data_IF_573636140477
#
_entry.id   IF_573636140477
#
_cell.length_a   1.000
_cell.length_b   1.000
_cell.length_c   1.000
_cell.angle_alpha   90.00
_cell.angle_beta   90.00
_cell.angle_gamma   90.00
#
_symmetry.space_group_name_H-M   'P 1'
#
loop_
_entity.id
_entity.type
_entity.pdbx_description
1 polymer ?
#
# COMPACT_ATOMS: atom_id res chain seq x y z
N UNK A 1 -21.22 -21.17 102.03
CA UNK A 1 -20.76 -20.62 101.33
C UNK A 1 -20.69 -19.45 100.51
N UNK A 2 -20.15 -18.44 101.29
CA UNK A 2 -20.07 -17.01 101.25
C UNK A 2 -19.10 -16.50 100.35
N UNK A 3 -19.37 -16.01 98.68
CA UNK A 3 -18.98 -15.66 97.82
C UNK A 3 -18.21 -14.31 98.45
N UNK A 4 -16.48 -14.17 98.75
CA UNK A 4 -16.48 -13.34 98.83
C UNK A 4 -16.27 -12.22 97.54
N UNK A 5 -17.39 -11.32 97.05
CA UNK A 5 -17.68 -10.10 96.14
C UNK A 5 -15.60 -9.70 96.73
N UNK A 6 -14.91 -9.50 96.12
CA UNK A 6 -13.71 -9.17 96.34
C UNK A 6 -14.00 -7.66 95.56
N UNK A 7 -14.73 -6.59 96.33
CA UNK A 7 -15.15 -5.80 96.05
C UNK A 7 -13.70 -4.82 95.67
N UNK A 8 -13.75 -4.27 94.31
CA UNK A 8 -12.41 -3.69 93.74
C UNK A 8 -12.44 -2.18 94.79
N UNK A 9 -10.84 -2.49 94.97
CA UNK A 9 -10.46 -1.46 96.05
C UNK A 9 -10.27 0.36 95.06
N UNK A 10 -10.80 1.01 95.83
CA UNK A 10 -10.65 2.64 95.13
C UNK A 10 -9.64 3.08 94.09
N UNK A 11 -8.31 2.42 94.69
CA UNK A 11 -7.13 2.35 93.68
C UNK A 11 -7.65 1.95 92.65
N UNK A 12 -7.75 0.46 92.62
CA UNK A 12 -8.00 -0.78 91.55
C UNK A 12 -8.70 0.29 90.39
N UNK A 13 -9.86 0.43 90.49
CA UNK A 13 -10.45 1.12 89.90
C UNK A 13 -9.91 2.69 89.15
N UNK A 14 -8.82 3.38 90.13
CA UNK A 14 -8.44 4.30 89.29
C UNK A 14 -7.88 4.19 88.13
N UNK A 15 -6.74 2.65 88.70
CA UNK A 15 -5.52 2.64 88.29
C UNK A 15 -6.87 2.01 86.90
N UNK A 16 -7.14 1.46 86.89
CA UNK A 16 -8.29 0.86 85.69
C UNK A 16 -8.79 1.70 84.48
N UNK A 17 -9.21 2.69 85.46
CA UNK A 17 -9.73 3.98 84.22
C UNK A 17 -8.70 4.80 84.02
N UNK A 18 -7.39 4.97 84.46
CA UNK A 18 -5.91 5.60 84.17
C UNK A 18 -5.88 4.47 82.60
N UNK A 19 -5.67 3.62 82.85
CA UNK A 19 -5.66 2.39 81.27
C UNK A 19 -6.34 2.50 80.52
N UNK A 20 -7.43 2.45 80.96
CA UNK A 20 -8.70 2.55 79.96
C UNK A 20 -8.61 3.94 79.11
N UNK A 21 -8.28 5.04 79.79
CA UNK A 21 -8.28 6.48 79.14
C UNK A 21 -6.82 6.59 78.75
N UNK A 22 -5.88 5.52 78.91
CA UNK A 22 -4.24 6.03 77.64
C UNK A 22 -4.86 4.74 76.65
N UNK A 23 -5.37 3.35 76.73
CA UNK A 23 -6.34 2.87 75.50
C UNK A 23 -6.98 3.26 74.87
N UNK A 24 -7.90 4.20 75.10
CA UNK A 24 -8.74 4.83 74.53
C UNK A 24 -8.27 5.95 73.04
N UNK A 25 -7.48 6.57 73.82
CA UNK A 25 -6.47 7.59 73.11
C UNK A 25 -5.56 7.16 72.67
N UNK A 26 -4.44 5.90 72.70
CA UNK A 26 -4.35 5.08 71.76
C UNK A 26 -5.18 4.45 70.39
N UNK A 27 -6.00 4.27 70.63
CA UNK A 27 -6.92 3.54 70.05
C UNK A 27 -7.36 5.22 69.12
N UNK A 28 -7.64 6.19 69.70
CA UNK A 28 -8.18 7.55 68.70
C UNK A 28 -6.97 7.88 67.69
N UNK A 29 -5.98 7.63 68.38
CA UNK A 29 -4.96 8.09 67.22
C UNK A 29 -4.70 6.88 65.89
N UNK A 30 -4.90 5.80 66.63
CA UNK A 30 -4.29 4.69 65.92
C UNK A 30 -5.76 5.07 64.76
N UNK A 31 -6.64 5.23 65.03
CA UNK A 31 -8.24 5.50 64.42
C UNK A 31 -8.01 6.51 63.71
N UNK A 32 -7.33 7.61 63.79
CA UNK A 32 -6.94 8.55 63.15
C UNK A 32 -6.17 8.21 61.53
N UNK A 33 -5.10 7.64 62.13
CA UNK A 33 -3.91 7.15 61.12
C UNK A 33 -4.47 6.64 60.37
N UNK A 34 -5.73 5.50 60.61
CA UNK A 34 -6.11 4.75 59.51
C UNK A 34 -7.54 5.32 58.53
N UNK A 35 -8.00 6.51 58.89
CA UNK A 35 -8.74 7.48 58.59
C UNK A 35 -8.17 8.50 57.24
N UNK A 36 -6.52 8.95 57.26
CA UNK A 36 -5.86 8.88 57.05
C UNK A 36 -5.64 8.40 55.82
N UNK A 37 -5.12 6.89 55.92
CA UNK A 37 -4.11 6.40 55.49
C UNK A 37 -5.78 5.89 54.30
N UNK A 38 -6.80 5.57 54.85
CA UNK A 38 -8.11 5.34 54.31
C UNK A 38 -8.33 6.48 53.00
N UNK A 39 -8.34 7.68 53.22
CA UNK A 39 -8.30 8.72 52.53
C UNK A 39 -7.18 9.18 51.60
N UNK A 40 -6.34 8.30 51.68
CA UNK A 40 -5.13 8.42 50.92
C UNK A 40 -4.88 7.54 50.01
N UNK A 41 -5.75 6.70 50.28
CA UNK A 41 -6.29 5.27 49.40
C UNK A 41 -7.27 5.57 48.64
N UNK A 42 -8.36 6.13 49.25
CA UNK A 42 -9.05 6.40 48.06
C UNK A 42 -8.75 7.48 46.94
N UNK A 43 -8.29 8.76 47.34
CA UNK A 43 -7.62 9.88 46.39
C UNK A 43 -6.55 8.79 45.49
N UNK A 44 -5.95 7.99 45.64
CA UNK A 44 -4.98 6.58 44.50
C UNK A 44 -6.20 6.15 43.76
N UNK A 45 -7.26 5.38 44.40
CA UNK A 45 -7.37 4.65 43.28
C UNK A 45 -8.86 5.80 42.71
N UNK A 46 -9.44 6.94 42.88
CA UNK A 46 -9.63 7.81 41.89
C UNK A 46 -8.74 8.53 40.63
N UNK A 47 -7.20 8.82 41.29
CA UNK A 47 -6.38 8.93 40.01
C UNK A 47 -6.34 7.67 39.12
N UNK A 48 -6.09 6.38 39.94
CA UNK A 48 -5.77 5.48 38.73
C UNK A 48 -7.19 5.30 38.12
N UNK A 49 -8.38 4.93 38.51
CA UNK A 49 -9.89 5.09 37.49
C UNK A 49 -9.98 5.97 36.70
N UNK A 50 -9.44 7.12 36.95
CA UNK A 50 -9.45 8.32 35.86
C UNK A 50 -8.42 8.09 34.77
N UNK A 51 -7.27 7.12 35.00
CA UNK A 51 -5.79 7.01 34.12
C UNK A 51 -6.65 5.83 33.20
N UNK A 52 -7.30 4.83 33.85
CA UNK A 52 -8.17 3.47 33.33
C UNK A 52 -9.19 4.03 32.41
N UNK A 53 -9.52 5.21 32.53
CA UNK A 53 -10.45 5.30 31.76
C UNK A 53 -10.45 6.39 30.44
N UNK A 54 -8.97 6.78 30.58
CA UNK A 54 -8.03 7.68 30.08
C UNK A 54 -7.86 6.28 28.35
N UNK A 55 -7.18 5.32 29.41
CA UNK A 55 -6.39 3.79 28.51
C UNK A 55 -7.89 3.56 27.82
N UNK A 56 -8.51 3.47 28.50
CA UNK A 56 -10.02 3.17 27.17
C UNK A 56 -10.50 4.00 26.69
N UNK A 57 -10.58 5.26 26.58
CA UNK A 57 -10.66 5.76 25.65
C UNK A 57 -9.90 6.48 24.67
N UNK A 58 -8.47 6.27 24.85
CA UNK A 58 -7.48 6.25 23.87
C UNK A 58 -7.23 4.90 23.09
N UNK A 59 -7.68 3.59 23.44
CA UNK A 59 -7.72 2.41 22.84
C UNK A 59 -8.83 1.94 21.86
N UNK A 60 -9.95 2.80 22.67
CA UNK A 60 -11.42 2.66 21.77
C UNK A 60 -10.74 3.91 19.91
N UNK A 61 -10.47 4.96 20.77
CA UNK A 61 -10.10 5.67 19.49
C UNK A 61 -8.84 5.25 18.46
N UNK A 62 -7.89 4.68 19.06
CA UNK A 62 -6.87 3.49 18.44
C UNK A 62 -7.83 2.92 17.48
N UNK A 63 -8.70 2.30 18.47
CA UNK A 63 -9.46 0.50 17.34
C UNK A 63 -10.33 1.35 16.56
N UNK A 64 -11.07 2.18 16.73
CA UNK A 64 -11.70 3.68 15.35
C UNK A 64 -11.07 3.99 14.40
N UNK A 65 -9.72 4.06 14.67
CA UNK A 65 -8.91 4.69 13.41
C UNK A 65 -8.49 2.95 12.89
N UNK A 66 -8.14 2.07 13.04
CA UNK A 66 -7.71 0.89 12.64
C UNK A 66 -8.60 0.27 11.85
N UNK A 67 -9.90 0.27 12.30
CA UNK A 67 -10.94 -0.38 11.44
C UNK A 67 -11.30 1.09 10.28
N UNK A 68 -11.13 2.30 10.53
CA UNK A 68 -11.20 2.90 9.58
C UNK A 68 -10.23 2.54 8.07
N UNK A 69 -9.08 2.70 8.87
CA UNK A 69 -7.96 2.36 7.61
C UNK A 69 -7.86 1.11 7.04
N UNK A 70 -8.35 -0.18 8.37
CA UNK A 70 -8.57 -1.08 7.04
C UNK A 70 -9.81 -1.52 6.33
N UNK A 71 -10.75 -0.71 6.40
CA UNK A 71 -11.98 -0.50 5.82
C UNK A 71 -11.82 0.54 4.33
N UNK A 72 -10.57 1.70 4.63
CA UNK A 72 -10.31 2.13 3.14
C UNK A 72 -9.51 0.97 2.19
N UNK A 73 -8.73 0.53 3.52
CA UNK A 73 -7.51 -0.09 2.22
C UNK A 73 -8.09 -1.17 1.68
N UNK A 74 -9.64 -1.93 2.51
CA UNK A 74 -10.07 -3.07 1.46
C UNK A 74 -11.01 -2.34 0.36
N UNK A 75 -11.57 -0.96 0.30
CA UNK A 75 -12.26 -0.39 -0.39
C UNK A 75 -10.78 0.03 -1.68
N UNK A 76 -9.79 0.25 -1.42
CA UNK A 76 -9.34 0.42 -2.38
C UNK A 76 -8.75 -0.86 -3.24
N UNK A 77 -8.79 -1.96 -2.60
CA UNK A 77 -8.60 -3.22 -3.39
C UNK A 77 -7.65 -4.12 -2.52
N UNK A 78 -6.85 -3.61 -1.29
CA UNK A 78 -5.76 -4.50 -0.89
C UNK A 78 -6.11 -5.63 -0.17
N UNK A 79 -5.44 -6.73 -0.10
CA UNK A 79 -5.44 -8.12 0.22
C UNK A 79 -4.90 -7.78 2.10
N UNK A 80 -6.03 -7.97 3.00
CA UNK A 80 -5.45 -7.93 4.56
C UNK A 80 -5.08 -9.21 5.06
N UNK A 81 -4.51 -9.50 5.78
CA UNK A 81 -4.11 -11.12 6.34
C UNK A 81 -5.39 -11.41 7.63
N UNK A 82 -5.69 -12.34 7.24
CA UNK A 82 -7.36 -12.49 8.34
C UNK A 82 -7.19 -12.39 9.67
N UNK A 83 -5.68 -12.99 10.51
CA UNK A 83 -5.19 -12.59 11.23
C UNK A 83 -5.20 -11.22 11.92
N UNK A 84 -4.54 -10.57 11.29
CA UNK A 84 -4.64 -9.04 10.95
C UNK A 84 -5.23 -7.84 11.07
N UNK A 85 -6.73 -8.32 11.00
CA UNK A 85 -7.64 -7.84 10.49
C UNK A 85 -8.88 -7.52 12.09
N UNK A 86 -8.31 -7.03 12.82
CA UNK A 86 -8.70 -6.59 14.08
C UNK A 86 -10.13 -5.97 14.24
N UNK A 87 -10.80 -6.75 15.43
CA UNK A 87 -11.00 -8.42 16.11
C UNK A 87 -12.46 -9.21 15.13
N UNK A 88 -13.15 -8.65 14.65
CA UNK A 88 -14.61 -9.08 13.80
C UNK A 88 -14.37 -8.49 12.73
N UNK A 89 -14.97 -9.57 11.68
CA UNK A 89 -15.30 -8.97 10.56
C UNK A 89 -16.79 -8.07 10.53
N UNK A 90 -17.34 -8.56 11.77
CA UNK A 90 -18.63 -7.70 11.19
C UNK A 90 -18.81 -6.33 11.92
N UNK A 91 -17.77 -5.63 13.17
CA UNK A 91 -17.29 -4.82 13.00
C UNK A 91 -16.70 -3.34 11.96
N UNK A 92 -16.41 -4.17 10.79
CA UNK A 92 -15.55 -3.96 9.69
C UNK A 92 -16.59 -2.46 9.07
N UNK A 93 -16.80 -1.21 8.92
CA UNK A 93 -17.56 -0.44 8.09
C UNK A 93 -17.19 0.11 6.69
N UNK A 94 -17.43 -1.35 5.98
CA UNK A 94 -16.88 -1.01 4.36
C UNK A 94 -18.50 -1.26 4.04
N UNK A 95 -18.22 -0.31 2.49
CA UNK A 95 -19.34 0.49 1.86
C UNK A 95 -20.08 -0.98 0.96
N UNK A 96 -19.96 -1.92 1.03
CA UNK A 96 -20.22 -3.22 0.57
C UNK A 96 -20.99 -3.98 1.78
N UNK A 97 -20.61 -3.71 2.70
CA UNK A 97 -21.07 -4.70 3.98
C UNK A 97 -20.65 -6.38 4.37
N UNK A 98 -19.52 -6.84 2.97
CA UNK A 98 -19.66 -8.02 2.72
C UNK A 98 -18.04 -8.06 2.65
N UNK A 99 -17.42 -8.80 3.36
CA UNK A 99 -16.01 -9.47 2.94
C UNK A 99 -16.14 -10.51 2.57
N UNK A 100 -15.07 -11.36 2.09
CA UNK A 100 -14.90 -12.60 1.09
C UNK A 100 -13.58 -13.30 2.39
N UNK A 101 -13.36 -13.99 2.39
CA UNK A 101 -12.09 -14.38 2.57
C UNK A 101 -11.55 -15.55 1.52
N UNK A 102 -10.37 -15.97 1.26
CA UNK A 102 -9.17 -16.50 0.38
C UNK A 102 -8.41 -16.88 0.82
N UNK A 103 -7.77 -17.92 0.42
CA UNK A 103 -6.04 -18.22 0.62
C UNK A 103 -5.51 -18.31 -0.53
N UNK A 104 -4.11 -18.09 0.08
CA UNK A 104 -3.30 -17.88 -0.48
C UNK A 104 -1.98 -18.59 -0.08
N UNK A 105 -0.78 -18.70 -1.02
CA UNK A 105 0.84 -19.52 -0.75
C UNK A 105 1.14 -19.03 0.56
N UNK A 106 1.12 -17.88 1.54
CA UNK A 106 1.43 -17.51 2.60
C UNK A 106 0.09 -17.22 3.92
N UNK A 107 -0.89 -18.01 3.81
CA UNK A 107 -1.74 -17.41 4.79
C UNK A 107 -3.33 -17.39 4.37
N UNK A 108 -4.42 -17.00 4.81
CA UNK A 108 -5.55 -16.71 4.99
C UNK A 108 -5.70 -15.38 4.50
N UNK A 109 -6.75 -14.88 3.95
CA UNK A 109 -6.82 -13.17 3.88
C UNK A 109 -8.47 -12.90 3.02
N UNK A 110 -8.71 -11.43 3.24
CA UNK A 110 -9.38 -11.03 3.52
C UNK A 110 -9.66 -10.14 2.74
N UNK A 111 -10.72 -9.70 1.51
CA UNK A 111 -11.02 -8.09 0.58
C UNK A 111 -12.79 -7.86 0.37
N UNK A 112 -12.91 -7.20 -0.05
CA UNK A 112 -14.19 -6.92 -0.68
C UNK A 112 -14.53 -7.75 -2.08
N UNK A 113 -16.18 -8.42 -2.18
CA UNK A 113 -16.07 -9.24 -3.30
C UNK A 113 -16.65 -8.45 -4.07
N UNK A 114 -16.10 -9.06 -6.00
CA UNK A 114 -16.30 -7.85 -6.91
C UNK A 114 -15.53 -6.60 -7.23
N UNK A 115 -14.72 -6.09 -5.69
CA UNK A 115 -13.65 -5.17 -5.77
C UNK A 115 -12.42 -5.71 -6.80
N UNK A 116 -12.13 -4.88 -7.58
CA UNK A 116 -11.44 -4.93 -8.96
C UNK A 116 -9.73 -5.71 -8.44
N UNK A 117 -10.04 -6.88 -8.09
CA UNK A 117 -8.31 -7.31 -7.86
C UNK A 117 -8.23 -7.99 -9.30
N UNK A 118 -7.83 -6.97 -9.89
CA UNK A 118 -7.25 -6.52 -11.12
C UNK A 118 -5.98 -7.47 -11.38
N UNK A 119 -5.11 -8.58 -10.31
CA UNK A 119 -4.27 -8.97 -10.63
C UNK A 119 -4.37 -10.05 -10.27
N UNK A 120 -5.78 -11.02 -10.08
CA UNK A 120 -5.89 -12.43 -9.77
C UNK A 120 -4.34 -13.07 -9.72
N UNK A 121 -3.44 -13.22 -8.68
CA UNK A 121 -2.12 -14.11 -9.21
C UNK A 121 -1.99 -14.20 -7.12
N UNK A 122 -1.70 -15.13 -6.67
CA UNK A 122 -1.11 -15.39 -5.48
C UNK A 122 -0.15 -15.33 -5.15
N UNK A 123 0.16 -13.99 -5.40
CA UNK A 123 1.79 -13.37 -4.50
C UNK A 123 1.23 -13.02 -3.12
N UNK A 124 2.51 -13.03 -2.31
CA UNK A 124 2.38 -13.01 -0.61
C UNK A 124 2.02 -11.84 0.24
N UNK A 125 1.49 -10.51 -0.62
CA UNK A 125 0.63 -9.85 0.23
C UNK A 125 0.28 -8.44 -1.01
N UNK A 126 -0.58 -8.18 -0.88
CA UNK A 126 -0.88 -7.38 -2.59
C UNK A 126 -0.56 -6.24 -1.78
N UNK A 127 -0.78 -4.77 -1.48
CA UNK A 127 -0.67 -3.66 -1.34
C UNK A 127 -1.96 -3.16 -2.38
N UNK A 128 -2.93 -1.90 -2.23
CA UNK A 128 -3.74 -1.74 -3.01
C UNK A 128 -3.38 -0.67 -4.07
N UNK A 129 -3.75 -1.04 -5.07
CA UNK A 129 -3.58 -0.42 -6.67
C UNK A 129 -3.44 0.65 -6.50
N UNK A 130 -4.26 1.63 -5.83
CA UNK A 130 -3.80 3.42 -5.77
C UNK A 130 -2.51 3.41 -4.96
N UNK A 131 -2.19 2.57 -4.28
CA UNK A 131 -0.80 2.92 -3.17
C UNK A 131 0.14 2.52 -4.30
N UNK A 132 0.36 2.11 -5.38
CA UNK A 132 1.50 1.54 -6.05
C UNK A 132 1.92 2.80 -6.74
N UNK A 133 2.98 2.72 -6.70
CA UNK A 133 3.61 4.42 -7.87
C UNK A 133 3.00 3.75 -9.53
N UNK A 134 2.79 5.11 -10.26
CA UNK A 134 1.86 4.91 -11.48
C UNK A 134 2.86 3.96 -12.32
N UNK A 135 4.20 3.93 -12.36
CA UNK A 135 5.34 2.56 -12.95
C UNK A 135 4.40 0.57 -12.31
N UNK A 136 4.43 1.08 -10.94
CA UNK A 136 3.86 -0.11 -10.51
C UNK A 136 2.91 -0.90 -10.36
N UNK A 137 1.85 0.21 -11.05
CA UNK A 137 0.42 0.05 -11.21
C UNK A 137 0.88 -0.39 -12.60
N UNK A 138 1.29 0.43 -13.89
CA UNK A 138 1.08 0.34 -15.21
C UNK A 138 2.06 -1.08 -15.37
N UNK A 139 3.03 -1.50 -14.78
CA UNK A 139 3.91 -2.88 -14.43
C UNK A 139 2.85 -3.75 -14.65
N UNK A 140 1.98 -3.98 -13.25
CA UNK A 140 1.10 -4.74 -13.14
C UNK A 140 -0.29 -5.30 -14.19
N UNK A 141 -0.69 -3.66 -14.60
CA UNK A 141 -1.76 -3.80 -15.83
C UNK A 141 -1.21 -4.11 -16.80
N UNK A 142 0.00 -4.33 -16.96
CA UNK A 142 0.72 -4.59 -18.55
C UNK A 142 0.86 -6.39 -18.63
N UNK A 143 1.26 -7.29 -17.11
CA UNK A 143 0.94 -8.30 -17.10
C UNK A 143 0.03 -9.12 -17.50
N UNK A 144 -2.00 -8.16 -16.94
CA UNK A 144 -3.13 -9.19 -17.40
C UNK A 144 -3.32 -7.76 -18.30
N UNK A 145 -3.48 -6.69 -18.70
CA UNK A 145 -3.53 -6.24 -20.12
C UNK A 145 -2.81 -7.24 -21.47
N UNK A 146 -1.76 -7.66 -21.19
CA UNK A 146 -0.87 -8.34 -22.02
C UNK A 146 -1.47 -9.95 -22.17
N UNK A 147 -2.51 -10.04 -21.29
CA UNK A 147 -3.30 -11.66 -21.23
C UNK A 147 -4.45 -11.33 -21.71
N UNK A 148 -5.33 -10.11 -21.48
CA UNK A 148 -6.93 -9.93 -21.13
C UNK A 148 -7.24 -9.13 -23.05
N UNK A 149 -6.35 -8.19 -23.10
CA UNK A 149 -6.52 -7.35 -24.61
C UNK A 149 -5.87 -8.47 -26.14
N UNK A 150 -7.55 -8.73 -26.40
CA UNK A 150 -6.95 -9.29 -28.10
C UNK A 150 -7.38 -8.09 -28.78
N UNK A 151 -7.14 -7.17 -28.24
CA UNK A 151 -7.24 -5.80 -28.98
C UNK A 151 -6.58 -4.94 -28.41
N UNK A 152 -5.28 -4.58 -27.89
CA UNK A 152 -4.33 -3.49 -27.99
C UNK A 152 -2.73 -4.33 -28.80
N UNK A 153 -2.42 -4.88 -29.28
CA UNK A 153 -1.28 -5.08 -30.10
C UNK A 153 -0.60 -3.89 -30.57
N UNK A 154 -0.74 -2.89 -31.21
CA UNK A 154 0.15 -1.44 -31.62
C UNK A 154 0.49 -1.43 -30.58
N UNK A 155 -0.02 -1.00 -28.85
CA UNK A 155 0.86 -0.55 -27.67
C UNK A 155 1.87 -1.53 -27.05
N UNK A 156 1.61 -3.05 -27.54
CA UNK A 156 2.26 -4.02 -27.09
C UNK A 156 3.45 -3.85 -27.84
N UNK A 157 3.28 -3.86 -28.95
CA UNK A 157 4.63 -3.72 -30.28
C UNK A 157 5.39 -2.53 -29.77
N UNK A 158 4.33 -1.23 -29.09
CA UNK A 158 5.26 -0.34 -28.86
C UNK A 158 6.22 -0.19 -27.85
N UNK A 159 5.73 -0.74 -26.48
CA UNK A 159 5.90 -1.16 -25.08
C UNK A 159 7.94 -2.03 -25.93
N UNK A 160 7.28 -3.37 -26.87
CA UNK A 160 8.52 -4.20 -26.88
C UNK A 160 9.62 -3.18 -27.76
N UNK A 161 8.56 -2.64 -28.53
CA UNK A 161 9.65 -1.76 -29.41
C UNK A 161 10.78 -0.83 -28.67
N UNK A 162 9.84 -0.26 -27.54
CA UNK A 162 10.76 0.88 -26.96
C UNK A 162 11.89 0.05 -26.06
N UNK A 163 11.48 -1.09 -25.12
CA UNK A 163 12.36 -1.32 -24.51
C UNK A 163 13.52 -2.46 -25.42
N UNK A 164 13.52 -2.76 -26.51
CA UNK A 164 14.72 -3.17 -27.58
C UNK A 164 15.48 -1.77 -27.56
N UNK A 165 15.36 -0.60 -27.29
CA UNK A 165 16.43 0.85 -27.44
C UNK A 165 17.70 0.23 -27.02
N UNK A 166 17.56 -0.40 -25.70
CA UNK A 166 19.04 -0.59 -24.80
C UNK A 166 19.56 -2.08 -25.37
N UNK A 167 18.71 -2.90 -25.63
CA UNK A 167 19.58 -4.16 -26.50
C UNK A 167 20.26 -3.93 -27.97
N UNK A 168 20.71 -4.98 -28.33
CA UNK A 168 21.65 -4.85 -29.44
C UNK A 168 20.73 -5.45 -30.26
N UNK A 169 19.58 -5.64 -30.68
CA UNK A 169 18.42 -6.32 -31.68
C UNK A 169 18.58 -5.52 -33.09
N UNK A 170 19.30 -4.62 -33.41
CA UNK A 170 18.92 -3.65 -34.57
C UNK A 170 17.63 -3.52 -35.04
N UNK A 171 16.63 -3.31 -33.99
CA UNK A 171 15.71 -2.15 -34.58
C UNK A 171 15.93 -0.53 -34.44
N UNK A 172 16.34 -0.62 -33.47
CA UNK A 172 16.82 1.00 -32.94
C UNK A 172 18.38 1.57 -34.00
N UNK A 173 18.20 2.76 -34.79
CA UNK A 173 19.80 2.93 -35.66
C UNK A 173 19.89 4.48 -35.02
N UNK A 174 21.53 3.95 -34.68
CA UNK A 174 22.02 4.83 -34.40
C UNK A 174 22.29 6.22 -35.14
N UNK A 175 21.41 7.61 -35.06
CA UNK A 175 21.69 8.71 -36.18
C UNK A 175 22.63 9.22 -35.82
N UNK A 176 22.50 10.59 -36.89
CA UNK A 176 23.87 11.32 -37.01
C UNK A 176 23.44 13.01 -36.55
N UNK A 177 24.80 13.83 -36.15
CA UNK A 177 23.92 15.07 -35.83
C UNK A 177 22.85 15.44 -34.91
N UNK A 178 22.29 15.71 -35.12
CA UNK A 178 20.66 16.00 -33.94
C UNK A 178 19.77 14.86 -34.01
N UNK A 179 19.83 14.15 -34.70
CA UNK A 179 19.05 12.45 -34.20
C UNK A 179 20.43 11.55 -33.46
N UNK A 180 19.75 11.41 -32.39
CA UNK A 180 20.19 10.52 -31.50
C UNK A 180 20.21 8.64 -31.88
N UNK A 181 18.79 8.47 -32.25
CA UNK A 181 18.15 7.10 -32.59
C UNK A 181 16.91 7.41 -33.55
N UNK A 182 16.88 6.33 -34.09
CA UNK A 182 16.02 6.54 -35.22
C UNK A 182 14.89 5.02 -35.77
N UNK A 183 13.78 4.91 -35.57
CA UNK A 183 13.42 3.81 -36.50
C UNK A 183 12.87 3.99 -37.79
N UNK A 184 13.41 3.40 -38.80
CA UNK A 184 12.35 3.59 -40.48
C UNK A 184 11.32 2.46 -39.83
N UNK A 185 9.81 2.91 -40.74
CA UNK A 185 8.69 2.46 -40.90
C UNK A 185 8.82 0.65 -41.53
N UNK A 186 9.87 0.92 -42.28
CA UNK A 186 10.10 -0.40 -43.74
C UNK A 186 10.67 -1.35 -42.46
N UNK A 187 11.28 -1.14 -41.28
CA UNK A 187 12.56 -1.68 -40.52
C UNK A 187 11.16 -2.58 -39.27
N UNK A 188 10.25 -1.34 -38.87
CA UNK A 188 9.46 -1.54 -37.99
C UNK A 188 8.33 -2.99 -38.36
N UNK A 189 7.93 -2.60 -39.77
CA UNK A 189 7.14 -3.23 -40.07
C UNK A 189 7.79 -4.88 -40.42
N UNK A 190 8.87 -5.26 -40.72
CA UNK A 190 9.56 -6.40 -40.82
C UNK A 190 10.01 -6.74 -39.05
N UNK A 191 10.27 -6.02 -38.24
CA UNK A 191 10.40 -6.46 -36.99
C UNK A 191 8.66 -6.90 -36.39
N UNK A 192 8.13 -6.07 -36.25
CA UNK A 192 6.17 -6.61 -36.26
C UNK A 192 6.04 -7.91 -36.80
N UNK A 193 7.02 -8.38 -37.93
CA UNK A 193 6.31 -9.63 -38.58
C UNK A 193 6.86 -10.62 -37.86
N UNK A 194 8.65 -10.25 -37.67
CA UNK A 194 9.30 -11.71 -37.17
C UNK A 194 8.28 -11.50 -35.83
N UNK A 195 8.34 -10.71 -34.83
CA UNK A 195 7.37 -10.49 -33.34
C UNK A 195 5.77 -11.60 -33.69
N UNK A 196 5.41 -11.14 -34.53
CA UNK A 196 3.68 -11.89 -34.63
C UNK A 196 3.63 -13.04 -35.84
N UNK A 197 3.83 -13.99 -35.47
CA UNK A 197 3.82 -15.22 -36.32
C UNK A 197 2.16 -14.83 -37.20
N UNK A 198 1.90 -14.98 -39.12
CA UNK A 198 1.10 -15.51 -39.00
C UNK A 198 -0.23 -13.97 -39.68
N UNK A 199 1.02 -12.81 -39.27
CA UNK A 199 0.16 -11.50 -39.96
C UNK A 199 0.32 -11.31 -40.92
N UNK A 200 -0.46 -10.71 -41.51
CA UNK A 200 0.00 -10.38 -43.42
C UNK A 200 0.43 -8.96 -43.65
N UNK A 201 0.88 -8.91 -44.57
CA UNK A 201 1.98 -8.27 -45.21
C UNK A 201 0.88 -6.21 -45.66
N UNK A 202 -0.23 -6.46 -45.57
CA UNK A 202 -1.28 -5.28 -45.90
C UNK A 202 -1.55 -4.77 -44.19
N UNK A 203 -1.54 -6.12 -43.57
CA UNK A 203 -2.06 -5.70 -41.67
C UNK A 203 -0.70 -5.44 -40.96
N UNK A 204 0.22 -5.51 -41.20
CA UNK A 204 1.74 -5.14 -40.85
C UNK A 204 1.96 -3.82 -41.19
N UNK A 205 1.45 -3.11 -42.41
CA UNK A 205 1.89 -1.83 -42.69
C UNK A 205 0.69 -0.97 -41.98
N UNK A 206 -0.39 -1.54 -41.79
CA UNK A 206 -1.36 -0.64 -40.70
C UNK A 206 -1.29 -0.43 -39.48
N UNK A 207 -0.43 -1.87 -38.83
CA UNK A 207 0.00 -1.85 -37.44
C UNK A 207 1.55 -0.97 -37.38
N UNK A 208 2.09 -1.12 -37.91
CA UNK A 208 3.51 0.15 -37.88
C UNK A 208 2.73 1.55 -37.93
N UNK A 209 1.24 2.27 -38.52
CA UNK A 209 1.37 3.44 -38.59
C UNK A 209 0.51 3.14 -36.78
N UNK A 210 -0.27 2.69 -36.30
CA UNK A 210 -0.90 2.52 -35.06
C UNK A 210 0.24 2.79 -33.97
N UNK A 211 1.76 1.57 -34.14
CA UNK A 211 2.83 1.00 -33.51
C UNK A 211 3.45 2.66 -33.05
N UNK A 212 3.47 3.36 -34.21
CA UNK A 212 3.76 4.44 -33.98
C UNK A 212 3.45 5.75 -33.49
N UNK A 213 2.53 5.42 -33.59
CA UNK A 213 1.16 6.68 -32.85
C UNK A 213 1.21 6.71 -31.04
N UNK A 214 1.47 5.16 -30.91
CA UNK A 214 1.48 4.31 -29.27
C UNK A 214 2.58 4.47 -29.37
N UNK A 215 4.07 4.56 -29.59
CA UNK A 215 5.34 5.09 -29.06
C UNK A 215 5.13 6.39 -29.04
N UNK A 216 4.65 7.61 -29.73
CA UNK A 216 4.81 8.86 -29.60
C UNK A 216 3.98 9.15 -28.18
N UNK A 217 2.78 8.71 -28.25
CA UNK A 217 2.02 9.01 -27.02
C UNK A 217 2.54 8.35 -25.86
N UNK A 218 3.20 7.18 -25.53
CA UNK A 218 4.06 6.79 -24.53
C UNK A 218 5.26 7.34 -24.05
N UNK A 219 5.95 7.79 -24.99
CA UNK A 219 6.91 8.16 -24.64
C UNK A 219 6.66 10.23 -24.36
N UNK A 220 5.82 10.52 -24.22
CA UNK A 220 5.22 11.64 -24.02
C UNK A 220 5.36 12.80 -25.15
N UNK A 221 5.26 12.22 -26.29
CA UNK A 221 5.70 12.88 -27.48
C UNK A 221 6.83 13.35 -27.66
N UNK A 222 8.00 12.77 -27.28
CA UNK A 222 9.30 13.04 -27.07
C UNK A 222 9.91 12.58 -28.37
N UNK A 223 9.34 11.78 -28.94
CA UNK A 223 9.95 10.84 -30.53
C UNK A 223 9.15 11.44 -31.70
N UNK A 224 9.80 12.30 -32.24
CA UNK A 224 9.29 12.92 -33.54
C UNK A 224 8.68 12.08 -34.51
N UNK A 225 7.95 11.80 -35.65
CA UNK A 225 8.09 11.38 -36.57
C UNK A 225 8.01 12.38 -38.18
N UNK A 226 9.40 11.86 -38.52
CA UNK A 226 9.82 12.51 -39.75
C UNK A 226 9.48 11.68 -41.56
N UNK A 227 9.35 12.62 -42.44
CA UNK A 227 9.26 11.97 -43.73
C UNK A 227 10.71 12.10 -44.37
N UNK A 228 11.39 10.93 -44.52
CA UNK A 228 12.53 10.82 -45.46
C UNK A 228 12.12 10.72 -47.23
N UNK A 229 12.77 11.31 -48.14
CA UNK A 229 12.77 10.90 -49.34
C UNK A 229 13.81 9.35 -49.31
N UNK A 230 13.03 8.35 -49.76
CA UNK A 230 13.99 6.97 -50.24
C UNK A 230 14.24 7.08 -51.77
N UNK A 231 14.94 6.28 -52.22
CA UNK A 231 15.04 6.25 -53.66
C UNK A 231 15.08 4.27 -53.98
N UNK A 232 14.49 3.71 -54.38
CA UNK A 232 14.50 2.59 -54.73
C UNK A 232 14.03 2.22 -55.51
N UNK A 233 15.00 1.24 -56.66
CA UNK A 233 14.23 0.84 -57.84
C UNK A 233 13.61 1.67 -59.01
N UNK A 234 14.87 2.66 -58.96
CA UNK A 234 13.90 4.30 -59.71
C UNK A 234 13.05 4.68 -59.35
N UNK A 235 12.17 4.79 -58.19
CA UNK A 235 11.30 5.57 -57.78
C UNK A 235 11.74 5.96 -56.25
N UNK A 236 10.73 7.12 -56.32
CA UNK A 236 11.00 8.12 -54.81
C UNK A 236 9.45 7.73 -54.23
N UNK A 237 9.86 7.65 -53.39
CA UNK A 237 8.93 7.28 -51.94
C UNK A 237 9.38 8.09 -50.62
N UNK A 238 7.96 8.72 -49.94
CA UNK A 238 7.87 9.20 -48.50
C UNK A 238 8.25 8.20 -47.90
N UNK A 239 9.00 8.03 -46.90
CA UNK A 239 9.13 6.40 -45.70
C UNK A 239 9.24 7.41 -44.29
N UNK A 240 8.01 7.17 -43.11
CA UNK A 240 7.72 7.53 -42.16
C UNK A 240 9.21 7.16 -41.25
N UNK A 241 9.72 8.02 -40.67
CA UNK A 241 10.86 7.57 -39.64
C UNK A 241 10.28 8.13 -38.27
N UNK A 242 10.62 7.50 -36.93
CA UNK A 242 10.29 7.96 -35.75
C UNK A 242 12.14 8.15 -35.16
N UNK A 243 12.01 9.23 -35.13
CA UNK A 243 13.45 9.79 -34.64
C UNK A 243 13.24 10.65 -32.69
N UNK A 244 14.15 9.40 -32.21
CA UNK A 244 14.73 10.85 -30.68
C UNK A 244 15.49 11.78 -31.41
N UNK A 245 15.84 12.66 -30.48
CA UNK A 245 16.48 13.93 -31.20
C UNK A 245 17.85 13.79 -29.62
N UNK A 246 18.81 14.59 -30.14
CA UNK A 246 19.90 14.46 -29.41
C UNK A 246 19.60 15.09 -27.74
N UNK A 247 18.57 16.54 -28.26
CA UNK A 247 18.47 17.23 -26.99
C UNK A 247 17.56 17.10 -26.35
N UNK A 248 16.76 16.00 -26.60
CA UNK A 248 15.21 15.14 -26.11
C UNK A 248 16.26 14.44 -24.82
N UNK A 249 15.61 15.09 -23.30
CA UNK A 249 15.74 14.30 -21.95
C UNK A 249 15.06 12.78 -22.60
N UNK A 250 15.60 12.08 -22.00
CA UNK A 250 14.69 10.73 -21.55
C UNK A 250 14.78 10.24 -19.99
N UNK A 251 13.92 10.44 -19.39
CA UNK A 251 14.12 10.35 -17.93
C UNK A 251 14.61 9.17 -17.20
N UNK A 252 14.97 8.84 -16.85
CA UNK A 252 16.06 7.54 -16.62
C UNK A 252 17.76 7.01 -17.41
N UNK A 253 17.43 7.63 -18.51
CA UNK A 253 18.81 7.53 -19.21
C UNK A 253 19.72 8.54 -18.25
N UNK A 254 21.38 7.64 -17.66
CA UNK A 254 22.04 8.47 -16.87
C UNK A 254 22.59 8.57 -18.58
N UNK A 255 23.00 10.48 -18.45
CA UNK A 255 23.46 10.53 -20.02
C UNK A 255 25.22 9.99 -19.61
N UNK A 256 25.79 9.61 -19.69
CA UNK A 256 27.27 8.79 -20.32
C UNK A 256 27.43 9.87 -20.98
N UNK A 257 27.95 10.75 -21.00
CA UNK A 257 29.07 11.57 -21.33
C UNK A 257 29.99 10.81 -21.79
N UNK A 258 30.11 10.06 -23.03
CA UNK A 258 31.17 9.70 -23.38
C UNK A 258 32.58 11.07 -24.05
N UNK A 259 33.94 10.99 -23.28
CA UNK A 259 34.38 11.24 -23.48
C UNK A 259 34.74 11.51 -24.97
#
# INVERSE_FOLDING_TARGET
>A
MSTTHDTPTLESLADRISQLEAELEAERDAREELEERVADLETENQILRSRVDGLHTTTDKTEARLNELQARELEKGAHLRKEHVYPWTDDLDVATGRLETFEKDHGTFMRIPDADDTLNRGGATQLAEQDLLPIQQLARLDDDMLRGTVDNLPSRLAAKAWAERHEDTGLWQHGSGDVREYIDASDLRHWIRREESGISEAYAKKLVSRTIDALQEYTHHRLTVMKRRRRKDGLQYKERRIVLRSDVEVPGETTQRQQ
#
